data_IF_745600807850
#
_entry.id   IF_745600807850
#
_cell.length_a   1.000
_cell.length_b   1.000
_cell.length_c   1.000
_cell.angle_alpha   90.00
_cell.angle_beta   90.00
_cell.angle_gamma   90.00
#
_symmetry.space_group_name_H-M   'P 1'
#
loop_
_entity.id
_entity.type
_entity.pdbx_description
1 polymer ?
#
# COMPACT_ATOMS: atom_id res chain seq x y z
N UNK A 1 -70.16 -24.23 13.54
CA UNK A 1 -68.71 -24.61 13.43
C UNK A 1 -67.98 -23.14 12.24
N UNK A 2 -68.29 -21.84 11.77
CA UNK A 2 -67.42 -20.96 11.53
C UNK A 2 -66.47 -20.30 12.33
N UNK A 3 -66.68 -20.21 13.55
CA UNK A 3 -65.74 -19.73 14.50
C UNK A 3 -64.71 -20.14 14.59
N UNK A 4 -64.28 -21.48 14.49
CA UNK A 4 -63.14 -22.07 14.85
C UNK A 4 -62.08 -21.47 13.73
N UNK A 5 -62.94 -21.89 12.63
CA UNK A 5 -61.81 -21.47 11.16
C UNK A 5 -61.11 -19.93 11.63
N UNK A 6 -61.83 -19.42 11.60
CA UNK A 6 -61.68 -17.79 11.86
C UNK A 6 -60.35 -17.69 13.09
N UNK A 7 -61.12 -18.64 13.84
CA UNK A 7 -58.89 -17.98 14.40
C UNK A 7 -58.27 -19.21 14.52
N UNK A 8 -57.94 -20.26 13.73
CA UNK A 8 -57.14 -20.97 12.86
C UNK A 8 -56.30 -19.91 12.30
N UNK A 9 -56.75 -19.52 11.27
CA UNK A 9 -56.45 -18.31 10.18
C UNK A 9 -56.07 -17.04 10.73
N UNK A 10 -56.20 -16.44 11.95
CA UNK A 10 -55.55 -15.58 12.42
C UNK A 10 -54.43 -15.81 13.06
N UNK A 11 -53.82 -17.15 13.49
CA UNK A 11 -53.14 -17.58 14.35
C UNK A 11 -51.69 -17.56 12.97
N UNK A 12 -52.50 -18.34 12.16
CA UNK A 12 -51.32 -18.68 10.73
C UNK A 12 -50.87 -17.33 10.31
N UNK A 13 -51.31 -16.72 10.42
CA UNK A 13 -51.15 -15.02 10.00
C UNK A 13 -50.22 -14.30 10.64
N UNK A 14 -50.42 -14.52 11.96
CA UNK A 14 -49.72 -14.47 12.90
C UNK A 14 -48.34 -14.70 13.01
N UNK A 15 -48.18 -15.97 12.77
CA UNK A 15 -47.18 -16.80 12.61
C UNK A 15 -46.31 -16.37 11.41
N UNK A 16 -46.91 -15.97 10.27
CA UNK A 16 -46.25 -16.20 9.01
C UNK A 16 -45.62 -14.54 8.97
N UNK A 17 -46.02 -13.65 9.87
CA UNK A 17 -46.03 -12.20 9.88
C UNK A 17 -44.48 -12.33 10.64
N UNK A 18 -44.70 -12.78 11.92
CA UNK A 18 -43.53 -13.43 12.84
C UNK A 18 -42.26 -14.02 11.89
N UNK A 19 -42.37 -14.57 11.60
CA UNK A 19 -41.15 -15.58 10.79
C UNK A 19 -40.83 -14.58 10.19
N UNK A 20 -41.80 -13.86 8.58
CA UNK A 20 -41.23 -12.64 7.77
C UNK A 20 -40.33 -11.33 8.73
N UNK A 21 -40.75 -10.98 9.73
CA UNK A 21 -40.09 -10.43 10.51
C UNK A 21 -38.91 -10.78 11.48
N UNK A 22 -38.50 -11.89 11.76
CA UNK A 22 -37.82 -12.15 11.98
C UNK A 22 -36.39 -12.29 11.21
N UNK A 23 -37.23 -13.00 10.16
CA UNK A 23 -36.21 -13.32 8.93
C UNK A 23 -35.42 -11.39 8.46
N UNK A 24 -36.54 -10.80 8.21
CA UNK A 24 -35.98 -9.57 8.22
C UNK A 24 -34.96 -9.10 8.63
N UNK A 25 -35.50 -8.77 10.13
CA UNK A 25 -33.83 -8.45 11.14
C UNK A 25 -32.76 -9.39 11.36
N UNK A 26 -32.81 -10.46 10.86
CA UNK A 26 -31.90 -11.50 10.68
C UNK A 26 -31.11 -11.12 9.66
N UNK A 27 -31.35 -10.99 8.79
CA UNK A 27 -30.76 -10.19 7.06
C UNK A 27 -30.53 -8.66 7.19
N UNK A 28 -31.28 -8.12 7.76
CA UNK A 28 -30.70 -6.63 8.58
C UNK A 28 -29.65 -6.80 9.60
N UNK A 29 -29.48 -7.38 10.34
CA UNK A 29 -28.43 -7.58 11.13
C UNK A 29 -27.29 -8.04 10.67
N UNK A 30 -27.67 -9.28 9.39
CA UNK A 30 -25.96 -9.51 8.80
C UNK A 30 -25.82 -8.42 7.66
N UNK A 31 -26.53 -7.63 7.20
CA UNK A 31 -26.09 -6.37 6.26
C UNK A 31 -25.14 -5.54 7.32
N UNK A 32 -26.06 -5.42 8.36
CA UNK A 32 -24.95 -3.98 9.73
C UNK A 32 -23.92 -4.53 9.63
N UNK A 33 -23.58 -6.13 10.26
CA UNK A 33 -22.51 -6.74 10.54
C UNK A 33 -21.25 -6.68 9.31
N UNK A 34 -21.94 -6.64 8.23
CA UNK A 34 -20.66 -6.89 6.90
C UNK A 34 -20.39 -5.36 6.75
N UNK A 35 -21.04 -4.59 6.72
CA UNK A 35 -20.73 -3.08 6.76
C UNK A 35 -19.60 -2.94 7.60
N UNK A 36 -20.19 -3.19 8.73
CA UNK A 36 -19.02 -2.92 10.28
C UNK A 36 -17.85 -3.81 9.91
N UNK A 37 -17.70 -4.89 9.86
CA UNK A 37 -16.71 -5.75 9.32
C UNK A 37 -16.22 -4.82 8.66
N UNK A 38 -16.66 -4.69 7.18
CA UNK A 38 -15.68 -3.94 5.68
C UNK A 38 -15.20 -2.12 6.64
N UNK A 39 -15.70 -1.71 7.71
CA UNK A 39 -15.13 -0.44 8.15
C UNK A 39 -14.28 -0.69 9.08
N UNK A 40 -14.30 -1.96 10.26
CA UNK A 40 -13.39 -1.68 11.64
C UNK A 40 -12.22 -2.60 11.12
N UNK A 41 -12.35 -3.52 10.50
CA UNK A 41 -10.88 -4.89 9.93
C UNK A 41 -10.28 -4.14 9.68
N UNK A 42 -9.84 -3.29 8.46
CA UNK A 42 -8.85 -2.30 8.23
C UNK A 42 -8.07 -1.24 8.85
N UNK A 43 -9.37 -0.74 10.28
CA UNK A 43 -9.00 0.12 10.88
C UNK A 43 -7.75 -0.97 12.07
N UNK A 44 -8.58 -2.13 12.28
CA UNK A 44 -7.58 -2.86 13.13
C UNK A 44 -6.17 -3.51 12.33
N UNK A 45 -6.01 -3.97 11.16
CA UNK A 45 -5.21 -3.83 10.58
C UNK A 45 -4.19 -2.64 10.57
N UNK A 46 -4.61 -2.18 10.20
CA UNK A 46 -3.16 -0.57 10.68
C UNK A 46 -2.65 -0.27 11.73
N UNK A 47 -3.57 -0.10 12.78
CA UNK A 47 -3.29 -0.61 14.23
C UNK A 47 -2.12 -1.58 14.19
N UNK A 48 -2.27 -3.00 13.85
CA UNK A 48 -1.27 -3.89 13.90
C UNK A 48 -0.04 -3.37 13.44
N UNK A 49 0.14 -2.97 12.32
CA UNK A 49 1.18 -2.29 11.49
C UNK A 49 1.91 -1.31 11.71
N UNK A 50 1.33 -0.71 12.78
CA UNK A 50 1.41 0.66 13.64
C UNK A 50 2.20 -0.36 15.07
N UNK A 51 1.29 -0.83 15.75
CA UNK A 51 2.15 -1.80 16.63
C UNK A 51 3.17 -1.96 16.42
N UNK A 52 3.67 -2.77 15.10
CA UNK A 52 5.20 -3.37 14.68
C UNK A 52 6.22 -2.14 14.37
N UNK A 53 5.46 -1.40 14.03
CA UNK A 53 6.52 -0.49 13.51
C UNK A 53 6.93 0.17 14.27
N UNK A 54 6.45 0.73 16.23
CA UNK A 54 6.63 0.69 17.33
C UNK A 54 7.83 -0.13 17.89
N UNK A 55 7.73 -1.15 17.71
CA UNK A 55 7.87 -2.39 18.65
C UNK A 55 9.69 -2.47 17.88
N UNK A 56 9.57 -2.48 16.40
CA UNK A 56 10.70 -2.46 15.33
C UNK A 56 11.39 -1.58 15.30
N UNK A 57 10.88 0.17 15.67
CA UNK A 57 11.55 1.49 15.30
C UNK A 57 12.49 1.25 15.96
N UNK A 58 13.59 1.77 15.27
CA UNK A 58 14.96 2.19 16.04
C UNK A 58 15.01 3.91 15.89
N UNK A 59 14.75 4.59 17.28
CA UNK A 59 15.12 5.91 17.19
C UNK A 59 16.98 6.42 16.96
N UNK A 60 17.71 5.07 16.83
CA UNK A 60 18.88 5.62 17.44
C UNK A 60 20.01 5.10 16.40
N UNK A 61 21.22 6.17 16.14
CA UNK A 61 22.15 5.62 15.65
C UNK A 61 23.13 4.49 16.34
N UNK A 62 22.97 3.47 16.33
CA UNK A 62 23.71 2.30 16.85
C UNK A 62 25.47 2.14 16.76
N UNK A 63 26.69 2.54 17.23
CA UNK A 63 27.56 1.93 16.61
C UNK A 63 27.65 0.23 16.57
N UNK A 64 27.97 0.21 15.40
CA UNK A 64 28.22 -1.36 14.82
C UNK A 64 29.57 -1.53 15.69
N UNK A 65 30.06 -3.27 15.61
CA UNK A 65 31.11 -3.35 16.21
C UNK A 65 32.08 -2.82 15.37
N UNK A 66 32.34 -3.04 13.96
CA UNK A 66 32.92 -2.34 13.23
C UNK A 66 33.57 -0.52 13.55
N UNK A 67 32.63 -0.42 14.31
CA UNK A 67 33.15 1.43 14.81
C UNK A 67 31.90 2.13 13.36
N UNK A 68 31.28 1.83 12.52
CA UNK A 68 30.52 2.09 12.19
C UNK A 68 29.29 2.22 12.80
N UNK A 69 28.30 3.33 12.11
CA UNK A 69 27.21 4.10 12.66
C UNK A 69 25.84 3.20 11.67
N UNK A 70 25.36 2.73 12.50
CA UNK A 70 24.28 2.31 11.94
C UNK A 70 22.97 3.31 11.78
N UNK A 71 22.32 3.63 11.03
CA UNK A 71 21.07 4.50 10.39
C UNK A 71 19.68 4.47 10.19
N UNK A 72 19.99 2.44 10.39
CA UNK A 72 18.79 1.65 10.10
C UNK A 72 17.49 2.42 10.60
N UNK A 73 16.09 2.69 10.11
CA UNK A 73 15.45 3.30 11.04
C UNK A 73 14.26 1.67 11.92
N UNK A 74 14.89 1.00 11.50
CA UNK A 74 14.67 -0.49 12.29
C UNK A 74 15.45 -1.27 12.77
N UNK A 75 15.22 -1.97 13.82
CA UNK A 75 15.62 -3.08 14.41
C UNK A 75 15.47 -3.90 13.59
N UNK A 76 16.86 -4.89 12.26
CA UNK A 76 16.50 -5.86 12.09
C UNK A 76 16.12 -6.99 12.47
N UNK A 77 16.49 -7.43 13.74
CA UNK A 77 16.49 -8.59 14.79
C UNK A 77 15.12 -8.42 15.14
N UNK A 78 14.61 -7.43 15.48
CA UNK A 78 12.90 -7.79 16.04
C UNK A 78 12.25 -7.74 14.71
N UNK A 79 12.45 -7.06 13.55
CA UNK A 79 11.15 -7.43 12.56
C UNK A 79 11.60 -9.11 11.68
N UNK A 80 13.00 -9.32 11.84
CA UNK A 80 12.95 -11.17 11.37
C UNK A 80 11.97 -12.14 12.57
N UNK A 81 11.92 -11.45 13.86
CA UNK A 81 11.57 -12.19 14.76
C UNK A 81 9.91 -12.31 14.50
N UNK A 82 9.29 -10.73 14.48
CA UNK A 82 8.01 -9.95 14.53
C UNK A 82 7.20 -10.39 13.29
N UNK A 83 8.15 -10.02 12.34
CA UNK A 83 7.55 -10.29 10.79
C UNK A 83 8.21 -10.85 9.98
N UNK A 84 8.95 -12.46 9.79
CA UNK A 84 9.64 -12.59 8.70
C UNK A 84 9.32 -12.83 7.55
N UNK A 85 8.36 -12.40 7.01
CA UNK A 85 7.99 -12.61 5.80
C UNK A 85 8.31 -10.64 5.51
N UNK A 86 8.64 -9.88 5.93
CA UNK A 86 9.02 -8.75 5.71
C UNK A 86 10.68 -8.51 4.98
N UNK A 87 10.95 -8.20 3.55
CA UNK A 87 11.86 -8.21 3.57
C UNK A 87 12.44 -6.79 2.97
N UNK A 88 11.50 -5.43 3.15
CA UNK A 88 12.09 -4.08 3.32
C UNK A 88 11.39 -3.64 4.14
N UNK A 89 11.67 -2.49 4.62
CA UNK A 89 10.93 -1.53 5.41
C UNK A 89 11.01 -0.22 4.48
N UNK A 90 9.61 0.47 4.03
CA UNK A 90 9.52 1.83 3.99
C UNK A 90 8.80 2.60 4.63
N UNK A 91 9.33 3.42 4.76
CA UNK A 91 9.03 5.15 5.52
C UNK A 91 9.04 6.11 4.61
N UNK A 92 7.76 7.24 4.26
CA UNK A 92 7.87 8.37 3.73
C UNK A 92 7.58 9.21 3.92
N UNK A 93 7.85 10.79 4.38
CA UNK A 93 8.11 11.83 5.67
C UNK A 93 7.08 12.61 4.83
N UNK A 94 5.94 13.45 6.07
CA UNK A 94 5.13 13.69 5.61
C UNK A 94 3.74 12.81 5.89
N UNK A 95 3.71 11.64 5.40
CA UNK A 95 2.64 11.00 5.55
C UNK A 95 2.16 9.52 6.23
N UNK A 96 1.22 9.04 6.08
CA UNK A 96 1.29 8.08 7.62
C UNK A 96 2.10 6.43 7.10
N UNK A 97 2.53 6.37 5.67
CA UNK A 97 3.40 5.57 5.27
C UNK A 97 4.47 5.19 6.08
N UNK A 98 4.43 4.16 7.23
CA UNK A 98 5.80 3.21 7.62
C UNK A 98 5.73 2.45 7.82
N UNK A 99 6.01 1.37 7.11
CA UNK A 99 5.24 -0.21 6.27
C UNK A 99 5.99 -1.18 6.55
N UNK A 100 5.97 -2.28 6.49
CA UNK A 100 6.46 -3.56 5.99
C UNK A 100 6.40 -4.07 4.82
N UNK A 101 7.58 -4.53 4.19
CA UNK A 101 7.62 -4.38 2.72
C UNK A 101 7.78 -6.35 2.29
N UNK A 102 7.10 -6.76 1.72
CA UNK A 102 7.02 -8.06 1.09
C UNK A 102 7.43 -8.30 0.12
N UNK A 103 8.29 -9.54 -0.68
CA UNK A 103 8.62 -10.22 -1.46
C UNK A 103 7.37 -11.64 -2.48
N UNK A 104 6.05 -10.98 -2.65
CA UNK A 104 5.51 -11.81 -3.00
C UNK A 104 5.70 -13.08 -3.62
N UNK A 105 5.24 -14.54 -3.08
CA UNK A 105 5.90 -15.65 -3.55
C UNK A 105 5.87 -16.23 -5.20
N UNK A 106 6.58 -16.94 -5.92
CA UNK A 106 6.44 -17.37 -6.98
C UNK A 106 5.15 -17.74 -7.78
N UNK A 107 4.10 -18.46 -7.06
CA UNK A 107 3.08 -18.98 -7.96
C UNK A 107 2.06 -17.97 -7.50
N UNK A 108 2.06 -16.59 -6.96
CA UNK A 108 1.11 -16.08 -6.68
C UNK A 108 1.42 -14.79 -6.60
N UNK A 109 1.94 -13.73 -7.70
CA UNK A 109 2.72 -12.62 -7.13
C UNK A 109 2.18 -11.46 -6.88
N UNK A 110 0.07 -11.81 -6.38
CA UNK A 110 -0.55 -10.36 -6.08
C UNK A 110 -1.23 -11.16 -4.79
N UNK A 111 -0.85 -11.90 -4.17
CA UNK A 111 -0.80 -12.70 -2.87
C UNK A 111 -0.90 -11.43 -1.19
N UNK A 112 0.16 -10.29 -1.61
CA UNK A 112 -0.42 -9.50 -0.59
C UNK A 112 -1.08 -8.21 -1.10
N UNK A 113 -2.16 -8.16 -2.20
CA UNK A 113 -3.75 -7.36 -2.17
C UNK A 113 -4.41 -7.34 -0.96
N UNK A 114 -4.20 -9.05 -0.22
CA UNK A 114 -5.53 -9.46 0.26
C UNK A 114 -4.69 -10.41 1.66
N UNK A 115 -3.31 -10.20 1.67
CA UNK A 115 -2.46 -10.74 3.19
C UNK A 115 -2.19 -9.67 3.56
N UNK A 116 -1.93 -10.09 5.09
CA UNK A 116 -1.32 -9.19 6.17
C UNK A 116 0.34 -9.81 5.54
N UNK A 117 0.93 -8.98 6.46
CA UNK A 117 2.59 -9.24 6.42
C UNK A 117 3.03 -11.03 7.08
N UNK A 118 1.75 -11.36 8.05
CA UNK A 118 2.19 -12.79 8.67
C UNK A 118 1.53 -13.66 8.03
N UNK A 119 0.73 -13.28 7.17
CA UNK A 119 -0.05 -14.36 6.02
C UNK A 119 -1.70 -14.92 5.53
N UNK A 120 -1.90 -13.94 6.88
CA UNK A 120 -3.66 -14.17 7.05
C UNK A 120 -4.06 -13.18 6.19
N UNK A 121 -5.33 -14.02 6.03
CA UNK A 121 -6.42 -12.63 4.88
C UNK A 121 -6.23 -11.10 5.65
N UNK A 122 -6.35 -9.91 5.09
CA UNK A 122 -6.79 -8.80 5.50
C UNK A 122 -6.75 -8.01 4.60
N UNK A 123 -8.25 -7.15 4.47
CA UNK A 123 -8.53 -6.04 3.76
C UNK A 123 -7.57 -5.44 2.99
N UNK A 124 -6.36 -4.47 3.72
CA UNK A 124 -5.56 -3.51 3.41
C UNK A 124 -4.38 -4.53 3.38
N UNK A 125 -4.18 -5.61 3.31
CA UNK A 125 -3.12 -6.64 2.66
C UNK A 125 -1.55 -5.91 3.26
N UNK A 126 -0.66 -5.87 2.45
CA UNK A 126 0.64 -5.50 3.03
C UNK A 126 1.45 -4.70 1.76
N UNK A 127 1.95 -3.92 2.23
CA UNK A 127 2.97 -3.21 0.52
C UNK A 127 3.72 -4.33 0.31
N UNK A 128 3.96 -4.69 -0.91
CA UNK A 128 4.94 -5.43 -1.53
C UNK A 128 5.64 -5.20 -2.58
N UNK A 129 6.39 -5.78 -3.40
CA UNK A 129 8.02 -5.11 -4.82
C UNK A 129 6.83 -5.75 -6.07
N UNK A 130 6.80 -5.28 -6.63
CA UNK A 130 6.90 -5.87 -8.39
C UNK A 130 7.48 -7.51 -8.30
N UNK A 131 7.37 -8.43 -8.74
CA UNK A 131 8.36 -9.84 -9.60
C UNK A 131 9.44 -9.30 -9.99
N UNK A 132 8.93 -8.09 -10.91
CA UNK A 132 9.87 -7.80 -12.34
C UNK A 132 10.75 -6.67 -12.18
N UNK A 133 10.90 -6.21 -10.55
CA UNK A 133 11.59 -5.56 -9.95
C UNK A 133 12.02 -5.55 -8.60
N UNK A 134 13.04 -7.06 -8.64
CA UNK A 134 13.58 -7.31 -7.07
C UNK A 134 14.37 -6.59 -6.68
N UNK A 135 15.10 -6.52 -5.37
CA UNK A 135 15.96 -5.91 -4.45
C UNK A 135 17.08 -5.29 -5.31
N UNK A 136 17.38 -6.01 -6.10
CA UNK A 136 18.48 -6.11 -6.69
C UNK A 136 18.79 -5.42 -7.91
N UNK A 137 16.92 -4.65 -8.25
CA UNK A 137 16.82 -3.80 -9.21
C UNK A 137 17.16 -2.46 -9.49
N UNK A 138 17.79 -1.86 -10.17
CA UNK A 138 17.84 -0.29 -10.51
C UNK A 138 16.61 0.31 -10.03
N UNK A 139 15.69 -0.29 -10.68
CA UNK A 139 14.54 0.60 -10.18
C UNK A 139 13.50 -0.66 -9.83
N UNK A 140 12.83 -0.11 -8.86
CA UNK A 140 11.67 -1.03 -7.82
C UNK A 140 10.47 -0.44 -7.93
N UNK A 141 9.55 -1.62 -8.07
CA UNK A 141 8.18 -0.76 -7.94
C UNK A 141 7.72 -1.48 -6.43
N UNK A 142 6.77 -0.77 -5.51
CA UNK A 142 6.28 -1.19 -4.65
C UNK A 142 4.60 -0.95 -4.94
N UNK A 143 3.92 -1.72 -4.80
CA UNK A 143 2.48 -1.28 -4.61
C UNK A 143 1.85 -1.62 -3.33
N UNK A 144 0.52 -0.78 -3.13
CA UNK A 144 -0.09 -0.74 -1.68
C UNK A 144 -1.42 -0.34 -2.28
N UNK A 145 -2.67 -0.36 -1.41
CA UNK A 145 -3.62 -0.29 -1.52
C UNK A 145 -4.45 1.09 -0.79
N UNK A 146 -4.84 1.72 -1.81
CA UNK A 146 -5.34 3.00 -0.98
C UNK A 146 -6.29 2.63 0.07
N UNK A 147 -6.39 3.37 1.27
CA UNK A 147 -7.82 2.50 1.85
C UNK A 147 -8.01 4.11 2.83
N UNK A 148 -9.51 3.69 3.25
CA UNK A 148 -9.97 4.70 3.74
C UNK A 148 -10.10 5.26 4.79
N UNK A 149 -9.50 4.26 6.03
CA UNK A 149 -8.65 4.24 7.05
C UNK A 149 -7.39 5.04 7.55
N UNK A 150 -6.89 5.45 6.10
CA UNK A 150 -5.63 6.18 6.25
C UNK A 150 -4.40 5.32 6.54
N UNK A 151 -4.57 4.18 6.08
CA UNK A 151 -3.27 3.63 6.29
C UNK A 151 -2.58 2.75 4.71
N UNK A 152 -1.80 2.09 4.84
CA UNK A 152 -0.76 1.59 3.41
C UNK A 152 -0.62 3.19 2.64
N UNK A 153 -0.94 2.90 1.13
CA UNK A 153 -0.72 4.24 0.24
C UNK A 153 -1.55 4.84 0.26
N UNK A 154 -2.95 5.17 1.30
CA UNK A 154 -3.34 6.53 1.44
C UNK A 154 -3.47 7.58 1.05
N UNK A 155 -2.33 7.76 1.91
CA UNK A 155 -1.75 9.35 1.58
C UNK A 155 -0.84 9.71 -0.18
N UNK A 156 -0.70 8.36 -0.52
CA UNK A 156 0.13 8.23 -2.15
C UNK A 156 -0.90 9.04 -2.72
N UNK A 157 -2.40 8.05 -2.77
CA UNK A 157 -3.04 8.13 -3.73
C UNK A 157 -3.17 9.71 -4.53
N UNK A 158 -3.15 10.67 -3.82
CA UNK A 158 -3.48 12.06 -4.14
C UNK A 158 -2.09 13.06 -4.70
N UNK A 159 -1.32 12.17 -5.09
CA UNK A 159 0.06 12.84 -5.01
C UNK A 159 0.54 12.98 -6.33
N UNK A 160 -0.07 12.58 -7.18
CA UNK A 160 -0.05 13.13 -8.81
C UNK A 160 -0.84 14.49 -8.74
N UNK A 161 -1.43 15.31 -7.60
CA UNK A 161 -1.97 16.61 -7.60
C UNK A 161 -0.39 17.30 -7.03
N UNK A 162 0.15 18.60 -7.80
CA UNK A 162 1.22 19.54 -7.55
C UNK A 162 0.97 19.98 -5.88
N UNK A 163 -0.29 20.37 -5.51
CA UNK A 163 -0.21 20.95 -3.97
C UNK A 163 -0.25 20.01 -2.90
N UNK A 164 -0.47 18.43 -3.66
CA UNK A 164 -0.27 17.52 -2.67
C UNK A 164 0.90 16.65 -3.20
N UNK A 165 1.82 16.95 -3.72
CA UNK A 165 2.77 16.77 -4.35
C UNK A 165 4.06 17.04 -3.47
N UNK A 166 3.90 18.18 -2.99
CA UNK A 166 4.94 19.28 -2.40
C UNK A 166 4.67 19.30 -1.21
N UNK A 167 3.88 18.59 -0.40
CA UNK A 167 3.61 17.96 1.08
C UNK A 167 4.65 16.31 1.20
N UNK A 168 5.31 16.14 0.37
CA UNK A 168 5.84 14.90 0.13
C UNK A 168 7.33 15.12 0.95
N UNK A 169 7.97 14.50 1.65
CA UNK A 169 9.38 14.25 2.02
C UNK A 169 10.29 13.09 1.82
N UNK A 170 11.25 12.88 2.64
CA UNK A 170 12.27 12.16 2.32
C UNK A 170 11.43 10.54 2.15
N UNK A 171 11.53 9.56 1.34
CA UNK A 171 11.36 8.51 1.44
C UNK A 171 12.91 7.48 2.11
N UNK A 172 12.41 7.24 3.15
CA UNK A 172 13.51 6.25 4.14
C UNK A 172 13.22 4.48 3.55
N UNK A 173 13.79 4.12 3.20
CA UNK A 173 14.25 2.49 2.70
C UNK A 173 15.71 1.84 3.39
N UNK A 174 14.77 0.49 4.26
CA UNK A 174 15.45 -0.64 3.92
C UNK A 174 15.45 -1.24 4.07
N UNK A 175 16.30 -2.11 3.54
CA UNK A 175 15.69 -3.44 2.67
C UNK A 175 16.95 -5.14 3.43
N UNK A 176 16.80 -6.26 3.53
CA UNK A 176 17.93 -7.43 3.80
C UNK A 176 19.00 -7.16 3.01
N UNK A 177 19.32 -6.82 1.71
CA UNK A 177 20.46 -7.05 0.98
C UNK A 177 21.00 -5.52 0.81
N UNK A 178 20.41 -4.33 0.79
CA UNK A 178 21.66 -3.66 0.19
C UNK A 178 21.25 -2.11 1.69
N UNK A 179 20.61 -2.74 2.97
CA UNK A 179 20.13 -2.11 3.76
C UNK A 179 19.96 -0.58 4.13
N UNK A 180 20.15 0.47 4.53
CA UNK A 180 19.23 1.48 4.45
C UNK A 180 19.51 2.65 3.68
N UNK A 181 18.74 3.28 2.75
CA UNK A 181 18.87 4.22 1.74
C UNK A 181 18.01 5.67 1.83
N UNK A 182 18.23 6.76 1.44
CA UNK A 182 16.98 7.59 1.66
C UNK A 182 16.91 8.22 0.15
N UNK A 183 15.80 8.16 -0.45
CA UNK A 183 15.45 8.79 -1.66
C UNK A 183 14.51 9.96 -1.93
N UNK A 184 14.93 11.24 -2.46
CA UNK A 184 13.94 12.49 -2.76
C UNK A 184 12.63 12.16 -3.82
N UNK A 185 11.63 12.74 -3.53
CA UNK A 185 10.11 12.65 -4.89
C UNK A 185 11.14 13.59 -5.85
N UNK A 186 10.62 12.96 -7.10
CA UNK A 186 10.98 13.33 -8.16
C UNK A 186 9.91 13.66 -9.11
N UNK A 187 8.54 13.11 -9.44
CA UNK A 187 7.27 13.00 -10.16
C UNK A 187 6.11 12.56 -9.58
N UNK A 188 5.59 12.74 -10.05
CA UNK A 188 4.18 11.81 -9.93
C UNK A 188 3.34 11.94 -11.08
N UNK A 189 2.66 10.78 -11.62
CA UNK A 189 1.88 11.21 -12.30
C UNK A 189 0.13 10.19 -12.18
N UNK A 190 -0.76 9.99 -12.97
CA UNK A 190 -2.34 9.13 -13.19
C UNK A 190 -1.97 8.18 -14.35
N UNK A 191 -2.24 7.49 -14.36
CA UNK A 191 -3.02 6.52 -15.31
C UNK A 191 -3.69 5.48 -15.16
N UNK A 192 -3.99 5.27 -16.41
CA UNK A 192 -5.07 4.16 -16.31
C UNK A 192 -4.59 2.66 -15.40
N UNK A 193 -5.73 1.96 -15.19
CA UNK A 193 -5.42 0.99 -14.33
C UNK A 193 -4.76 -0.24 -15.27
N UNK A 194 -4.80 -0.30 -16.53
CA UNK A 194 -4.23 -1.41 -17.22
C UNK A 194 -3.39 -1.01 -18.28
N UNK A 195 -2.05 0.29 -18.10
CA UNK A 195 -0.70 0.51 -18.17
C UNK A 195 -0.23 -0.39 -16.93
N UNK A 196 0.63 -1.27 -17.61
CA UNK A 196 1.77 -1.48 -17.15
C UNK A 196 3.23 -1.37 -17.52
N UNK A 197 3.01 -0.44 -18.41
CA UNK A 197 4.41 0.20 -19.08
C UNK A 197 5.67 0.26 -18.15
N UNK A 198 5.44 0.70 -16.85
CA UNK A 198 5.89 0.68 -15.56
C UNK A 198 6.35 -0.38 -15.41
N UNK A 199 6.25 -1.87 -15.38
CA UNK A 199 6.87 -3.18 -15.37
C UNK A 199 7.62 -3.30 -15.55
N UNK A 200 7.92 -2.66 -17.05
CA UNK A 200 9.43 -3.04 -17.63
C UNK A 200 10.70 -2.31 -17.20
N UNK A 201 10.33 -1.35 -16.06
CA UNK A 201 11.55 -0.30 -15.43
C UNK A 201 12.58 -1.35 -15.13
N UNK A 202 12.15 -2.71 -14.53
CA UNK A 202 13.08 -3.47 -14.03
C UNK A 202 14.57 -4.36 -14.38
N UNK A 203 13.49 -4.22 -16.27
CA UNK A 203 14.72 -4.91 -17.11
C UNK A 203 15.04 -3.84 -18.31
N UNK A 204 15.09 -2.81 -18.31
CA UNK A 204 15.56 -2.01 -18.85
C UNK A 204 16.89 -1.57 -18.61
N UNK A 205 18.26 -1.42 -19.55
CA UNK A 205 19.55 -1.24 -19.51
C UNK A 205 19.58 0.05 -18.91
N UNK A 206 20.82 0.75 -18.53
CA UNK A 206 20.63 2.21 -18.10
C UNK A 206 20.12 3.23 -19.41
N UNK A 207 20.55 3.57 -20.19
CA UNK A 207 20.25 4.33 -21.24
C UNK A 207 18.70 4.62 -21.36
N UNK A 208 18.30 3.51 -21.38
CA UNK A 208 16.60 2.99 -21.82
C UNK A 208 15.79 3.15 -20.19
N UNK A 209 16.48 3.19 -19.16
CA UNK A 209 16.11 3.48 -18.21
C UNK A 209 15.91 5.00 -17.77
N UNK A 210 17.24 5.32 -18.59
CA UNK A 210 17.30 7.24 -18.04
C UNK A 210 16.20 7.81 -18.68
N UNK A 211 15.83 7.11 -20.36
CA UNK A 211 15.24 8.00 -21.15
C UNK A 211 13.82 8.21 -20.71
N UNK A 212 13.09 6.94 -19.76
CA UNK A 212 12.23 6.28 -19.65
C UNK A 212 11.71 6.86 -18.55
N UNK A 213 13.18 7.77 -17.15
CA UNK A 213 12.51 8.32 -16.44
C UNK A 213 12.56 10.15 -16.56
N UNK A 214 13.26 9.83 -17.57
CA UNK A 214 12.97 11.88 -18.36
C UNK A 214 11.41 11.96 -19.00
N UNK A 215 11.20 10.76 -19.57
CA UNK A 215 9.88 11.02 -20.31
C UNK A 215 9.18 10.73 -18.97
N UNK A 216 9.09 10.01 -18.11
CA UNK A 216 8.07 9.91 -16.82
C UNK A 216 7.65 11.25 -16.05
N UNK A 217 8.95 11.92 -16.47
CA UNK A 217 9.33 13.48 -15.61
C UNK A 217 8.44 14.18 -16.36
N UNK A 218 9.11 14.48 -17.44
CA UNK A 218 8.21 15.58 -18.95
C UNK A 218 7.10 15.66 -18.78
N UNK A 219 6.43 13.95 -18.39
CA UNK A 219 4.64 14.17 -18.84
C UNK A 219 4.21 13.93 -17.36
N UNK A 220 4.69 13.90 -16.21
CA UNK A 220 4.05 13.77 -14.97
C UNK A 220 3.37 15.37 -14.53
N UNK A 221 2.57 14.87 -13.88
CA UNK A 221 0.80 15.58 -13.75
C UNK A 221 1.46 16.53 -12.40
N UNK A 222 2.56 16.39 -11.86
CA UNK A 222 3.19 17.22 -10.15
C UNK A 222 4.74 16.74 -10.04
N UNK A 223 5.61 17.25 -10.26
CA UNK A 223 6.85 17.02 -9.95
C UNK A 223 7.53 18.07 -8.75
N UNK A 224 8.75 17.78 -8.75
CA UNK A 224 9.73 18.57 -7.52
C UNK A 224 10.30 19.73 -8.48
N UNK A 225 9.39 20.62 -8.02
CA UNK A 225 9.92 22.60 -8.78
C UNK A 225 11.43 22.61 -8.80
N UNK A 226 12.60 22.90 -10.16
CA UNK A 226 13.96 22.83 -10.10
C UNK A 226 14.42 21.66 -9.47
N UNK A 227 13.61 20.43 -9.87
CA UNK A 227 14.56 19.32 -10.03
C UNK A 227 16.01 19.09 -11.07
N UNK A 228 17.01 18.55 -10.81
CA UNK A 228 18.78 18.93 -11.43
C UNK A 228 18.21 17.71 -12.32
N UNK A 229 17.89 17.90 -13.58
CA UNK A 229 17.68 16.74 -14.71
C UNK A 229 18.59 15.88 -14.94
N UNK A 230 20.17 16.47 -14.60
CA UNK A 230 21.40 15.57 -15.08
C UNK A 230 21.63 14.48 -13.86
N UNK A 231 20.80 14.64 -12.48
CA UNK A 231 20.76 13.12 -11.73
C UNK A 231 20.05 12.08 -12.22
N UNK A 232 18.75 12.22 -13.16
CA UNK A 232 18.40 11.05 -14.06
C UNK A 232 19.05 10.41 -15.02
N UNK A 233 19.95 9.51 -14.81
CA UNK A 233 21.37 9.00 -15.44
C UNK A 233 20.84 8.20 -15.91
N UNK A 234 20.00 6.99 -15.05
CA UNK A 234 19.62 5.52 -15.26
C UNK A 234 20.86 4.94 -14.56
N UNK A 235 21.70 5.10 -13.56
CA UNK A 235 22.18 4.49 -13.21
C UNK A 235 21.92 4.86 -11.25
N UNK A 236 21.20 5.51 -10.94
CA UNK A 236 20.80 5.70 -9.32
C UNK A 236 19.62 5.12 -9.28
N UNK A 237 19.56 4.37 -8.11
CA UNK A 237 18.15 3.56 -7.79
C UNK A 237 17.00 4.73 -7.74
N UNK A 238 16.19 3.90 -8.28
CA UNK A 238 15.12 4.56 -8.45
C UNK A 238 13.58 3.63 -7.80
N UNK A 239 12.62 4.13 -6.97
CA UNK A 239 11.48 3.54 -5.98
C UNK A 239 9.93 3.81 -6.98
N UNK A 240 9.53 3.30 -6.91
CA UNK A 240 8.39 3.79 -7.61
C UNK A 240 6.95 3.50 -6.75
N UNK A 241 6.47 4.51 -6.01
CA UNK A 241 5.37 3.84 -5.30
C UNK A 241 4.04 4.15 -6.60
N UNK A 242 3.07 2.64 -5.95
CA UNK A 242 2.12 2.70 -7.28
C UNK A 242 0.68 2.17 -5.95
N UNK A 243 -0.29 2.88 -6.25
CA UNK A 243 -1.70 2.60 -5.82
C UNK A 243 -2.72 3.35 -6.11
N UNK A 244 -4.22 2.97 -6.22
CA UNK A 244 -4.97 3.92 -6.54
C UNK A 244 -5.42 4.76 -6.17
N UNK A 245 -5.75 5.85 -7.45
CA UNK A 245 -5.82 6.55 -7.36
C UNK A 245 -7.22 7.63 -7.03
N UNK A 246 -8.47 6.89 -6.82
CA UNK A 246 -9.60 6.80 -6.80
C UNK A 246 -10.25 8.27 -7.21
N UNK A 247 -9.65 8.64 -8.59
CA UNK A 247 -10.84 9.75 -9.30
C UNK A 247 -11.18 9.23 -10.59
N UNK A 248 -12.64 9.55 -10.89
CA UNK A 248 -13.20 9.21 -11.77
C UNK A 248 -12.80 9.71 -12.85
N UNK A 249 -12.13 10.29 -13.75
CA UNK A 249 -11.20 10.86 -14.67
C UNK A 249 -10.51 9.82 -15.60
N UNK A 250 -10.37 9.01 -14.65
CA UNK A 250 -9.11 7.93 -15.66
C UNK A 250 -10.23 6.08 -14.91
N UNK A 251 -11.22 6.62 -14.95
CA UNK A 251 -11.73 5.39 -14.26
C UNK A 251 -12.12 5.05 -12.68
N UNK A 252 -12.69 4.22 -12.39
CA UNK A 252 -12.53 3.89 -11.02
C UNK A 252 -11.36 3.15 -10.26
N UNK A 253 -10.66 2.76 -11.61
CA UNK A 253 -9.27 1.80 -11.58
C UNK A 253 -8.26 2.44 -11.54
N UNK A 254 -8.00 3.89 -11.82
CA UNK A 254 -6.86 4.81 -12.18
C UNK A 254 -5.44 4.36 -10.61
N UNK A 255 -4.34 4.65 -11.40
CA UNK A 255 -3.52 4.59 -10.83
C UNK A 255 -2.42 5.64 -10.32
N UNK A 256 -2.39 5.84 -8.95
CA UNK A 256 -0.92 6.99 -9.03
C UNK A 256 0.38 6.05 -8.65
N UNK A 257 1.24 6.82 -9.78
CA UNK A 257 2.75 6.75 -9.74
C UNK A 257 3.42 7.47 -9.20
N UNK A 258 4.00 7.50 -8.53
CA UNK A 258 5.47 7.92 -7.26
C UNK A 258 6.65 8.00 -7.79
N UNK A 259 7.53 8.80 -8.25
CA UNK A 259 8.59 8.48 -8.97
C UNK A 259 10.05 8.74 -7.65
N UNK A 260 10.37 7.86 -6.55
CA UNK A 260 11.12 8.52 -5.88
C UNK A 260 12.88 8.53 -6.28
N UNK A 261 14.12 9.18 -6.08
CA UNK A 261 15.02 8.69 -6.37
C UNK A 261 16.24 9.08 -5.51
N UNK A 262 17.34 8.00 -5.36
CA UNK A 262 18.40 8.04 -4.66
C UNK A 262 18.90 9.35 -4.10
N UNK A 263 19.27 9.61 -3.11
CA UNK A 263 19.90 10.96 -2.62
C UNK A 263 21.66 10.70 -2.55
#
# INVERSE_FOLDING_TARGET
MTVVKKTKRNRMKFYSIMVVSILLITVGLGVVGYYAYQYFAPVAEGAQIANLADEVGQDTTSLLPDGSIDVSPINKDKLAEKAPNASAWLKVAGTNVNNPVAIPPSDDEWTYLNHDIWGNYAQAGTLFLDRLTPLSSKARIVYGHKMNARIMFHDIGDKADQGNFNNLGILTWWDKENGTASYRPVAATRVQADDTDIRNVGSMDKDNLRQWELDFYKNATARSENYNLGLIDGDREVIFLVTCSGYAEYGHDARTIVMYQKI
#
